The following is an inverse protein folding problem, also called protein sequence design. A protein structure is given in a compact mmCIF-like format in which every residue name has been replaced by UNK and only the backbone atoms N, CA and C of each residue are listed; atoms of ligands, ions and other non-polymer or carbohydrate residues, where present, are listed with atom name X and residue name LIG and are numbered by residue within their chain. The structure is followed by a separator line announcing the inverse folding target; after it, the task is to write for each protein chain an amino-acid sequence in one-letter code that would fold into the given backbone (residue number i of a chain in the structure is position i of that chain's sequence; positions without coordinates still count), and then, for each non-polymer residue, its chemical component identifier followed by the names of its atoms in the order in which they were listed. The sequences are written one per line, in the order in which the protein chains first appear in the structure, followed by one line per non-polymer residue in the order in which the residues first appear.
data_IF_857687559379
#
_entry.id   IF_857687559379
#
_cell.length_a   1.000
_cell.length_b   1.000
_cell.length_c   1.000
_cell.angle_alpha   90.00
_cell.angle_beta   90.00
_cell.angle_gamma   90.00
#
_symmetry.space_group_name_H-M   'P 1'
#
loop_
_entity.id
_entity.type
_entity.pdbx_description
1 polymer ?
#
# COMPACT_ATOMS: atom_id res chain seq x y z
N UNK A 1 -3.89 -23.75 7.19
CA UNK A 1 -3.35 -22.82 7.94
C UNK A 1 -4.82 -22.37 8.98
N UNK A 2 -4.87 -22.62 10.07
CA UNK A 2 -5.69 -22.25 10.98
C UNK A 2 -5.35 -21.03 12.30
N UNK A 3 -4.17 -20.31 12.39
CA UNK A 3 -3.59 -19.87 13.05
C UNK A 3 -3.68 -18.24 12.96
N UNK A 4 -3.41 -17.49 14.18
CA UNK A 4 -3.87 -16.09 14.34
C UNK A 4 -3.48 -14.88 13.11
N UNK A 5 -2.61 -15.24 12.07
CA UNK A 5 -1.61 -14.50 11.28
C UNK A 5 -1.59 -14.50 10.28
N UNK A 6 -2.48 -13.37 9.77
CA UNK A 6 -2.67 -13.34 8.07
C UNK A 6 -1.46 -13.60 7.33
N UNK A 7 -0.46 -13.94 7.67
CA UNK A 7 0.99 -13.99 6.66
C UNK A 7 2.10 -14.63 7.34
N UNK A 8 1.60 -16.10 8.11
CA UNK A 8 2.14 -16.52 8.78
C UNK A 8 3.83 -17.35 7.99
N UNK A 9 4.85 -16.95 8.50
CA UNK A 9 6.05 -18.33 8.44
C UNK A 9 5.97 -19.27 8.34
N UNK A 10 6.54 -20.10 7.59
CA UNK A 10 6.72 -21.83 7.24
C UNK A 10 6.60 -22.45 8.60
N UNK A 11 6.76 -21.95 10.10
CA UNK A 11 6.70 -22.22 11.06
C UNK A 11 4.89 -21.91 12.33
N UNK A 12 4.35 -21.50 11.02
CA UNK A 12 3.11 -20.90 11.88
C UNK A 12 3.42 -19.51 12.83
N UNK A 13 3.99 -18.73 12.66
CA UNK A 13 4.69 -17.63 13.59
C UNK A 13 4.70 -16.60 12.45
N UNK A 14 4.24 -14.76 12.52
CA UNK A 14 4.05 -13.74 12.38
C UNK A 14 6.09 -13.82 11.14
N UNK A 15 5.66 -13.43 10.22
CA UNK A 15 6.90 -13.05 9.79
C UNK A 15 7.55 -11.45 10.23
N UNK A 16 8.82 -11.90 10.17
CA UNK A 16 9.88 -11.24 10.95
C UNK A 16 10.05 -10.14 10.22
N UNK A 17 10.43 -8.70 10.26
CA UNK A 17 10.37 -7.37 9.55
C UNK A 17 11.51 -7.31 8.24
N UNK A 18 13.07 -8.34 8.99
CA UNK A 18 13.80 -8.96 7.78
C UNK A 18 12.96 -9.91 6.47
N UNK A 19 12.29 -10.61 6.91
CA UNK A 19 11.40 -11.63 6.27
C UNK A 19 10.25 -10.95 4.96
N UNK A 20 9.56 -10.04 5.37
CA UNK A 20 8.92 -9.40 5.21
C UNK A 20 9.55 -8.12 4.32
N UNK A 21 10.67 -7.56 4.16
CA UNK A 21 11.26 -6.84 3.30
C UNK A 21 11.89 -7.70 2.35
N UNK A 22 12.33 -8.94 2.68
CA UNK A 22 12.64 -9.34 1.62
C UNK A 22 11.81 -10.02 0.53
N UNK A 23 10.68 -10.24 1.34
CA UNK A 23 9.71 -10.29 -0.14
C UNK A 23 9.10 -9.07 -0.96
N UNK A 24 9.09 -8.10 -0.63
CA UNK A 24 9.39 -7.40 -1.32
C UNK A 24 10.58 -6.80 -2.06
N UNK A 25 11.65 -6.94 -1.55
CA UNK A 25 12.99 -6.79 -2.34
C UNK A 25 13.10 -7.42 -3.28
N UNK A 26 12.35 -9.19 -3.50
CA UNK A 26 12.39 -9.78 -4.54
C UNK A 26 11.01 -9.81 -5.69
N UNK A 27 9.93 -9.18 -4.92
CA UNK A 27 8.96 -8.74 -6.18
C UNK A 27 9.01 -7.48 -6.46
N UNK A 28 10.07 -6.50 -6.39
CA UNK A 28 10.60 -5.55 -7.04
C UNK A 28 11.94 -6.03 -7.77
N UNK A 29 12.13 -6.35 -7.42
CA UNK A 29 13.89 -6.98 -8.21
C UNK A 29 14.79 -5.96 -7.65
N UNK A 30 14.38 -5.48 -6.77
CA UNK A 30 15.35 -3.96 -6.20
C UNK A 30 15.45 -2.68 -6.59
N UNK A 31 14.37 -2.96 -7.52
CA UNK A 31 14.47 -1.57 -8.31
C UNK A 31 13.38 -0.61 -7.30
N UNK A 32 12.52 -1.35 -6.21
CA UNK A 32 11.86 -0.87 -5.22
C UNK A 32 11.56 -1.37 -4.22
N UNK A 33 11.09 -1.01 -3.07
CA UNK A 33 11.16 -1.56 -1.61
C UNK A 33 9.58 -1.64 -0.52
N UNK A 34 9.27 -1.61 0.10
CA UNK A 34 7.77 -1.88 0.70
C UNK A 34 7.72 -0.12 1.20
N UNK A 35 8.92 0.13 1.27
CA UNK A 35 8.64 1.93 1.98
C UNK A 35 8.40 2.64 0.77
N UNK A 36 9.07 2.43 -0.26
CA UNK A 36 8.73 3.10 -1.90
C UNK A 36 7.16 2.92 -2.08
N UNK A 37 6.85 1.91 -1.94
CA UNK A 37 5.08 1.61 -1.59
C UNK A 37 4.27 2.46 -1.07
N UNK A 38 4.59 2.89 0.23
CA UNK A 38 4.45 3.64 1.03
C UNK A 38 4.81 5.22 0.83
N UNK A 39 5.35 5.47 0.27
CA UNK A 39 5.69 6.73 -0.58
C UNK A 39 4.80 6.96 -1.54
N UNK A 40 4.20 6.06 -2.40
CA UNK A 40 3.46 5.89 -3.62
C UNK A 40 2.01 5.98 -3.03
N UNK A 41 1.47 5.52 -2.40
CA UNK A 41 0.31 5.30 -1.43
C UNK A 41 0.16 7.07 -0.90
N UNK A 42 1.03 7.84 -0.32
CA UNK A 42 1.01 9.08 0.70
C UNK A 42 0.95 10.33 -0.57
N UNK A 43 1.77 9.64 -1.94
CA UNK A 43 1.60 10.65 -3.21
C UNK A 43 0.55 10.50 -3.81
N UNK A 44 -0.31 9.42 -3.82
CA UNK A 44 -1.84 9.08 -4.68
C UNK A 44 -2.68 9.56 -3.71
N UNK A 45 -2.57 9.81 -2.29
CA UNK A 45 -3.67 10.44 -1.63
C UNK A 45 -3.37 12.40 -1.43
N UNK A 46 -2.62 12.48 -2.07
CA UNK A 46 -2.43 14.14 -2.30
C UNK A 46 -2.86 14.07 -3.75
N UNK A 47 -2.73 14.00 -4.60
CA UNK A 47 -3.13 13.63 -5.74
C UNK A 47 -4.61 13.89 -6.07
N UNK A 48 -5.29 12.71 -4.82
CA UNK A 48 -6.71 12.25 -5.00
C UNK A 48 -7.37 13.49 -3.55
N UNK A 49 -6.64 14.29 -3.24
CA UNK A 49 -7.08 15.37 -2.69
C UNK A 49 -7.30 15.44 -1.28
N UNK A 50 -6.27 14.30 -0.70
CA UNK A 50 -6.79 13.99 0.60
C UNK A 50 -5.97 15.47 1.29
N UNK A 51 -6.93 15.47 2.48
CA UNK A 51 -5.81 16.45 3.36
C UNK A 51 -4.46 15.91 3.96
N UNK A 52 -3.45 17.04 3.60
CA UNK A 52 -2.16 16.34 4.50
C UNK A 52 -2.17 15.76 5.65
N UNK A 53 -2.37 16.12 6.95
CA UNK A 53 -3.22 15.74 8.14
C UNK A 53 -3.74 14.38 8.14
N UNK A 54 -4.43 14.29 7.41
CA UNK A 54 -5.31 12.79 7.07
C UNK A 54 -4.53 12.06 6.53
N UNK A 55 -3.80 12.27 5.94
CA UNK A 55 -2.68 11.23 5.43
C UNK A 55 -1.78 10.46 5.61
N UNK A 56 -0.95 11.67 6.67
CA UNK A 56 0.01 11.51 7.94
C UNK A 56 -0.42 10.76 8.76
N UNK A 57 -2.23 10.80 9.25
CA UNK A 57 -2.30 9.99 10.25
C UNK A 57 -2.96 8.50 9.49
N UNK A 58 -3.01 8.10 8.27
CA UNK A 58 -3.16 6.70 7.25
C UNK A 58 -1.63 6.60 7.95
N UNK A 59 -0.73 6.95 7.57
CA UNK A 59 0.49 6.49 7.52
C UNK A 59 0.86 6.30 8.87
N UNK A 60 0.41 7.14 10.22
CA UNK A 60 0.53 6.75 11.50
C UNK A 60 1.92 7.04 12.03
N UNK A 61 2.42 8.35 11.13
CA UNK A 61 2.92 9.37 11.64
C UNK A 61 2.70 9.90 12.84
N UNK A 62 3.85 10.03 13.91
CA UNK A 62 3.13 11.13 15.05
C UNK A 62 3.62 12.38 14.93
N UNK A 63 2.26 13.10 14.57
CA UNK A 63 2.06 14.29 14.52
C UNK A 63 2.30 14.38 15.91
N UNK A 64 3.21 15.57 15.66
CA UNK A 64 3.35 16.37 17.09
C UNK A 64 2.55 16.54 18.11
N UNK A 65 3.12 16.99 19.28
CA UNK A 65 1.88 17.23 21.00
C UNK A 65 0.64 17.79 20.64
N UNK A 66 0.96 18.84 19.94
CA UNK A 66 -0.50 19.71 19.66
C UNK A 66 -1.10 19.82 18.65
N UNK A 67 -1.29 18.51 17.47
CA UNK A 67 -2.18 17.89 17.18
C UNK A 67 -3.62 17.05 17.36
N UNK A 68 -2.95 16.26 18.15
CA UNK A 68 -3.30 15.07 18.71
C UNK A 68 -4.97 15.05 19.29
N UNK A 69 -5.07 16.13 20.15
CA UNK A 69 -6.00 15.98 21.42
C UNK A 69 -7.65 16.79 20.86
N UNK A 70 -7.77 17.39 19.74
CA UNK A 70 -8.85 18.10 18.97
C UNK A 70 -9.78 17.51 18.46
N UNK A 71 -9.47 16.72 17.55
CA UNK A 71 -10.29 15.97 16.01
C UNK A 71 -10.02 14.23 16.34
N UNK A 72 -10.17 13.70 16.90
CA UNK A 72 -10.21 12.17 16.69
C UNK A 72 -11.57 11.51 16.18
N UNK A 73 -12.59 12.03 16.39
CA UNK A 73 -13.50 11.89 15.78
C UNK A 73 -14.19 11.91 14.49
N UNK A 74 -13.60 13.35 14.14
CA UNK A 74 -13.84 14.14 13.05
C UNK A 74 -13.29 13.09 11.89
N UNK A 75 -11.78 13.11 12.49
CA UNK A 75 -10.49 12.36 11.21
C UNK A 75 -10.52 11.09 11.41
N UNK A 76 -11.03 10.22 12.35
CA UNK A 76 -11.67 8.72 11.57
C UNK A 76 -12.55 8.86 10.43
N UNK A 77 -13.39 9.72 10.48
CA UNK A 77 -14.41 9.36 9.39
C UNK A 77 -13.84 10.24 8.15
N UNK A 78 -12.90 11.37 8.37
CA UNK A 78 -12.05 11.50 7.11
C UNK A 78 -11.00 10.56 6.68
N UNK A 79 -10.72 9.63 7.57
CA UNK A 79 -9.51 8.33 6.73
C UNK A 79 -10.28 7.32 6.24
N UNK A 80 -11.64 7.08 6.75
CA UNK A 80 -12.42 6.03 6.59
C UNK A 80 -13.04 6.90 4.67
N UNK A 81 -13.08 8.25 4.82
CA UNK A 81 -13.31 8.19 3.31
C UNK A 81 -12.21 8.56 2.13
N UNK A 82 -11.27 9.03 2.62
CA UNK A 82 -9.32 8.95 2.20
C UNK A 82 -9.38 7.47 2.27
N UNK A 83 -9.55 6.51 2.54
CA UNK A 83 -9.40 4.76 2.16
C UNK A 83 -10.28 4.41 1.54
N UNK A 84 -11.43 5.33 1.34
CA UNK A 84 -12.70 4.46 -0.07
C UNK A 84 -12.41 4.94 -1.27
N UNK A 85 -12.23 6.57 -0.98
CA UNK A 85 -11.82 7.08 -2.67
C UNK A 85 -10.23 6.50 -3.19
N UNK A 86 -9.33 6.17 -2.23
CA UNK A 86 -8.33 5.13 -2.49
C UNK A 86 -8.40 4.12 -3.40
N UNK A 87 -9.93 3.20 -2.49
CA UNK A 87 -9.99 1.80 -3.26
C UNK A 87 -10.30 1.87 -4.20
N UNK A 88 -11.71 2.64 -4.49
CA UNK A 88 -12.10 3.16 -5.79
C UNK A 88 -11.24 3.22 -6.79
N UNK A 89 -10.29 4.34 -6.99
CA UNK A 89 -9.27 4.95 -7.60
C UNK A 89 -8.02 3.77 -7.80
N UNK A 90 -8.13 2.43 -6.66
CA UNK A 90 -7.52 1.26 -7.38
C UNK A 90 -8.08 0.54 -8.20
N UNK A 91 -9.61 0.68 -7.77
CA UNK A 91 -10.37 -0.50 -8.71
C UNK A 91 -10.86 -0.33 -9.92
N UNK A 92 -10.46 0.98 -10.53
CA UNK A 92 -10.24 2.05 -11.93
C UNK A 92 -9.09 0.98 -12.47
N UNK A 93 -8.27 1.02 -11.62
CA UNK A 93 -6.74 0.73 -12.05
C UNK A 93 -6.35 -0.99 -12.21
N UNK A 94 -7.52 -1.58 -12.03
CA UNK A 94 -7.55 -3.44 -12.23
C UNK A 94 -7.41 -4.02 -10.35
N UNK A 95 -7.59 -3.24 -9.64
CA UNK A 95 -7.53 -4.05 -8.36
C UNK A 95 -8.69 -4.93 -8.60
N UNK A 96 -9.98 -4.30 -8.86
CA UNK A 96 -10.74 -5.17 -9.05
C UNK A 96 -11.11 -6.45 -9.35
N UNK A 97 -9.79 -6.66 -10.32
CA UNK A 97 -10.05 -8.31 -10.75
C UNK A 97 -9.17 -9.55 -9.43
N UNK A 98 -8.84 -8.59 -8.32
CA UNK A 98 -7.80 -9.55 -7.66
C UNK A 98 -9.19 -9.51 -5.84
N UNK A 99 -10.10 -8.77 -6.27
CA UNK A 99 -11.19 -8.87 -4.84
C UNK A 99 -11.74 -10.16 -4.00
N UNK A 100 -12.09 -11.19 -5.57
CA UNK A 100 -12.50 -12.78 -4.88
C UNK A 100 -11.20 -13.69 -4.44
N UNK A 101 -9.59 -12.98 -4.54
CA UNK A 101 -8.60 -13.97 -4.95
C UNK A 101 -8.31 -13.97 -2.76
N UNK A 102 -9.72 -14.82 -2.11
CA UNK A 102 -9.59 -14.54 -1.04
C UNK A 102 -8.62 -15.90 0.01
N UNK A 103 -8.38 -16.89 -1.25
CA UNK A 103 -7.69 -17.87 -0.77
C UNK A 103 -6.39 -18.04 -0.47
N UNK A 104 -5.39 -18.70 0.47
CA UNK A 104 -4.05 -18.52 0.26
C UNK A 104 -3.49 -18.97 -0.74
N UNK A 105 -2.92 -18.25 -1.47
CA UNK A 105 -2.14 -19.22 -2.38
C UNK A 105 -1.05 -19.80 -2.02
N UNK A 106 -0.48 -20.75 -1.57
CA UNK A 106 0.60 -21.23 -1.52
C UNK A 106 1.11 -21.80 -2.42
N UNK A 107 1.81 -21.22 -3.50
CA UNK A 107 2.53 -21.31 -4.30
C UNK A 107 3.74 -22.03 -3.49
N UNK A 108 4.31 -22.76 -4.36
CA UNK A 108 5.69 -23.41 -3.59
C UNK A 108 6.75 -22.21 -4.15
N UNK A 109 7.46 -22.31 -2.79
CA UNK A 109 8.44 -20.91 -2.61
C UNK A 109 10.03 -20.59 -3.38
N UNK A 110 9.97 -21.52 -4.41
CA UNK A 110 10.62 -22.17 -5.61
C UNK A 110 10.23 -21.57 -6.81
N UNK A 111 8.84 -20.74 -6.97
CA UNK A 111 8.58 -19.82 -8.10
C UNK A 111 8.68 -18.25 -7.96
N UNK A 112 9.52 -17.74 -8.69
CA UNK A 112 9.70 -16.33 -8.91
C UNK A 112 8.11 -15.41 -8.54
N UNK A 113 8.10 -14.83 -7.77
CA UNK A 113 7.45 -14.00 -7.10
C UNK A 113 7.30 -12.98 -8.56
N UNK A 114 5.98 -13.47 -9.26
CA UNK A 114 5.41 -12.74 -10.32
C UNK A 114 4.60 -11.28 -10.07
N UNK A 115 4.96 -10.24 -10.02
CA UNK A 115 4.32 -8.99 -10.04
C UNK A 115 3.32 -9.18 -11.49
N UNK A 116 2.06 -9.92 -12.01
CA UNK A 116 1.39 -10.58 -12.90
C UNK A 116 2.08 -9.80 -14.17
N UNK A 117 2.98 -10.52 -14.75
CA UNK A 117 3.87 -10.15 -16.21
C UNK A 117 4.62 -9.07 -15.98
N UNK A 118 5.05 -8.08 -15.25
CA UNK A 118 5.92 -7.23 -15.26
C UNK A 118 4.86 -5.98 -15.63
N UNK A 119 3.68 -5.93 -16.37
CA UNK A 119 3.11 -5.00 -17.11
C UNK A 119 2.39 -4.22 -16.19
N UNK A 120 3.50 -3.26 -15.89
CA UNK A 120 3.29 -1.78 -15.01
C UNK A 120 2.30 -1.37 -16.30
N UNK A 121 1.58 -0.65 -15.29
CA UNK A 121 0.51 0.31 -16.69
C UNK A 121 1.52 1.50 -16.94
N UNK A 122 1.67 1.35 -18.59
CA UNK A 122 2.75 1.94 -19.41
C UNK A 122 2.31 3.31 -18.83
N UNK A 123 3.86 4.28 -18.33
CA UNK A 123 3.52 5.52 -17.76
C UNK A 123 3.30 6.40 -19.07
N UNK A 124 1.82 6.55 -18.73
CA UNK A 124 1.35 8.17 -19.81
C UNK A 124 2.39 8.91 -19.77
N UNK A 125 2.87 9.80 -20.87
CA UNK A 125 3.83 10.54 -21.03
C UNK A 125 3.29 11.63 -20.76
N UNK A 126 3.20 12.24 -19.39
CA UNK A 126 2.80 13.42 -18.63
C UNK A 126 3.97 14.54 -18.89
N UNK A 127 3.91 14.95 -20.08
CA UNK A 127 4.46 16.27 -20.86
C UNK A 127 4.40 17.32 -19.99
N UNK A 128 4.96 17.99 -18.94
CA UNK A 128 4.52 19.38 -18.03
C UNK A 128 6.04 20.06 -18.30
N UNK A 129 5.35 21.06 -19.91
CA UNK A 129 5.83 21.92 -20.29
C UNK A 129 6.58 22.92 -18.63
N UNK A 130 7.63 22.92 -18.33
CA UNK A 130 8.05 24.09 -17.10
C UNK A 130 8.15 25.37 -18.22
N UNK A 131 7.25 26.36 -17.53
CA UNK A 131 8.17 27.28 -18.16
C UNK A 131 8.62 28.14 -16.95
N UNK A 132 9.50 28.50 -18.21
CA UNK A 132 10.83 29.09 -17.37
C UNK A 132 10.13 31.27 -16.83
#
# INVERSE_FOLDING_TARGET
YEGAFLFPSRRGKALSDNQASAVFTRLGQGAWTSHDLRKVARTAWTDLGVDGHIGEMLLNHSLGKIASTYINTQAKEQRRLALVKWHNWLDERGFKAIHQQTGARYEDSQNLVDALNSAACESLPQFVKGEV
#
